data_IF_060123408716
#
_entry.id   IF_060123408716
#
_cell.length_a   1.000
_cell.length_b   1.000
_cell.length_c   1.000
_cell.angle_alpha   90.00
_cell.angle_beta   90.00
_cell.angle_gamma   90.00
#
_symmetry.space_group_name_H-M   'P 1'
#
loop_
_entity.id
_entity.type
_entity.pdbx_description
1 polymer ?
#
# COMPACT_ATOMS: atom_id res chain seq x y z
N UNK A 1 -1.83 -40.46 -12.00
CA UNK A 1 -2.34 -38.85 -12.24
C UNK A 1 -2.51 -39.27 -13.80
N UNK A 2 -3.44 -39.05 -14.29
CA UNK A 2 -4.08 -38.80 -15.66
C UNK A 2 -2.66 -38.19 -16.20
N UNK A 3 -1.95 -38.56 -17.32
CA UNK A 3 -0.85 -37.57 -18.01
C UNK A 3 -1.40 -36.07 -18.42
N UNK A 4 -2.81 -36.33 -19.09
CA UNK A 4 -3.37 -34.64 -19.21
C UNK A 4 -3.78 -33.68 -17.89
N UNK A 5 -4.02 -34.30 -16.69
CA UNK A 5 -4.06 -33.61 -15.56
C UNK A 5 -2.33 -32.55 -15.18
N UNK A 6 -1.55 -33.62 -15.55
CA UNK A 6 -0.14 -33.34 -15.07
C UNK A 6 -0.04 -32.14 -15.94
N UNK A 7 0.07 -32.12 -17.55
CA UNK A 7 0.57 -31.43 -18.42
C UNK A 7 -0.43 -29.79 -18.02
N UNK A 8 -1.81 -30.40 -17.84
CA UNK A 8 -2.22 -28.91 -17.61
C UNK A 8 -2.22 -28.14 -16.19
N UNK A 9 -1.59 -28.73 -15.42
CA UNK A 9 -1.11 -27.91 -13.96
C UNK A 9 0.23 -27.97 -14.36
N UNK A 10 0.80 -28.45 -14.84
CA UNK A 10 2.17 -27.61 -15.36
C UNK A 10 1.90 -26.35 -16.51
N UNK A 11 1.17 -26.18 -16.80
CA UNK A 11 0.72 -24.99 -17.63
C UNK A 11 0.37 -24.28 -16.99
N UNK A 12 -0.49 -24.39 -15.88
CA UNK A 12 -1.06 -23.51 -15.20
C UNK A 12 -0.05 -22.82 -14.56
N UNK A 13 0.90 -23.54 -13.78
CA UNK A 13 2.00 -23.14 -13.56
C UNK A 13 2.63 -22.14 -14.02
N UNK A 14 3.10 -22.34 -15.41
CA UNK A 14 3.72 -21.91 -16.14
C UNK A 14 3.33 -20.20 -16.89
N UNK A 15 1.69 -20.40 -16.16
CA UNK A 15 0.69 -19.17 -16.78
C UNK A 15 0.95 -18.20 -15.28
N UNK A 16 1.29 -18.59 -13.88
CA UNK A 16 1.39 -18.02 -13.21
C UNK A 16 2.94 -17.26 -13.21
N UNK A 17 3.69 -17.84 -13.32
CA UNK A 17 4.99 -17.42 -13.31
C UNK A 17 5.12 -16.55 -14.59
N UNK A 18 4.28 -16.27 -15.80
CA UNK A 18 3.98 -15.16 -16.77
C UNK A 18 3.07 -14.26 -16.27
N UNK A 19 2.41 -14.24 -15.33
CA UNK A 19 1.55 -13.89 -14.80
C UNK A 19 2.34 -12.68 -13.74
N UNK A 20 3.42 -12.89 -13.25
CA UNK A 20 3.99 -12.43 -12.06
C UNK A 20 5.42 -11.60 -12.52
N UNK A 21 5.65 -11.78 -14.20
CA UNK A 21 6.61 -11.52 -15.22
C UNK A 21 5.81 -10.36 -15.93
N UNK A 22 6.62 -8.87 -15.67
CA UNK A 22 6.28 -7.40 -16.30
C UNK A 22 6.18 -7.99 -17.80
N UNK A 23 5.50 -6.83 -18.56
CA UNK A 23 5.19 -6.93 -19.98
C UNK A 23 6.64 -6.95 -20.85
N UNK A 24 7.21 -5.87 -20.19
CA UNK A 24 8.93 -5.93 -20.76
C UNK A 24 9.97 -6.97 -20.28
N UNK A 25 9.85 -7.82 -19.74
CA UNK A 25 10.31 -9.22 -19.81
C UNK A 25 9.45 -10.43 -20.18
N UNK A 26 8.54 -10.38 -20.86
CA UNK A 26 8.06 -11.25 -21.49
C UNK A 26 6.76 -12.23 -20.71
N UNK A 27 5.66 -11.29 -20.00
CA UNK A 27 5.11 -11.86 -19.32
C UNK A 27 3.64 -12.30 -20.15
N UNK A 28 2.96 -12.27 -19.16
CA UNK A 28 1.35 -12.98 -20.18
C UNK A 28 0.71 -11.51 -20.68
N UNK A 29 0.88 -10.92 -20.43
CA UNK A 29 0.29 -9.15 -21.17
C UNK A 29 1.44 -8.51 -22.43
N UNK A 30 2.22 -9.70 -22.49
CA UNK A 30 2.75 -10.02 -24.21
C UNK A 30 1.70 -10.81 -25.09
N UNK A 31 0.92 -10.58 -26.01
CA UNK A 31 0.09 -11.05 -26.98
C UNK A 31 0.43 -12.11 -27.02
N UNK A 32 1.39 -12.64 -27.96
CA UNK A 32 2.24 -13.77 -28.19
C UNK A 32 2.49 -14.79 -27.25
N UNK A 33 2.90 -13.91 -25.93
CA UNK A 33 2.70 -15.12 -24.53
C UNK A 33 1.77 -15.60 -24.41
N UNK A 34 0.16 -14.59 -24.23
CA UNK A 34 -0.81 -15.16 -24.70
C UNK A 34 -1.34 -15.84 -25.38
N UNK A 35 -1.77 -15.93 -26.48
CA UNK A 35 -1.69 -17.04 -27.30
C UNK A 35 -1.02 -18.09 -27.14
N UNK A 36 0.04 -18.41 -26.84
CA UNK A 36 1.05 -19.22 -26.79
C UNK A 36 0.29 -20.31 -25.52
N UNK A 37 0.06 -19.85 -24.49
CA UNK A 37 -0.65 -20.31 -23.44
C UNK A 37 -2.09 -20.70 -23.81
N UNK A 38 -2.76 -19.80 -24.97
CA UNK A 38 -4.05 -20.02 -24.80
C UNK A 38 -4.36 -21.27 -25.99
N UNK A 39 -2.98 -21.54 -26.88
CA UNK A 39 -3.39 -22.62 -27.86
C UNK A 39 -2.60 -24.02 -27.07
N UNK A 40 -1.54 -23.73 -26.36
CA UNK A 40 -1.22 -24.70 -26.04
C UNK A 40 -2.45 -25.89 -24.74
N UNK A 41 -3.42 -24.62 -24.29
CA UNK A 41 -4.35 -25.19 -23.24
C UNK A 41 -5.25 -25.90 -24.04
N UNK A 42 -5.68 -25.09 -25.35
CA UNK A 42 -6.70 -25.97 -26.24
C UNK A 42 -6.35 -27.44 -26.76
N UNK A 43 -4.83 -26.82 -27.25
CA UNK A 43 -4.45 -28.34 -27.46
C UNK A 43 -4.58 -29.43 -26.23
N UNK A 44 -3.85 -29.05 -25.04
CA UNK A 44 -4.06 -30.24 -24.02
C UNK A 44 -5.62 -31.02 -23.74
N UNK A 45 -6.25 -29.61 -23.76
CA UNK A 45 -8.11 -29.90 -23.52
C UNK A 45 -8.37 -30.61 -24.11
N UNK A 46 -8.16 -30.16 -25.40
CA UNK A 46 -9.28 -31.17 -27.15
C UNK A 46 -8.55 -32.61 -27.56
N UNK A 47 -7.15 -32.36 -27.21
CA UNK A 47 -6.34 -33.85 -27.80
C UNK A 47 -6.90 -34.73 -27.31
N UNK A 48 -6.76 -36.39 -28.54
CA UNK A 48 -7.63 -37.82 -28.17
C UNK A 48 -6.05 -37.81 -27.43
N UNK A 49 -6.23 -39.15 -26.45
CA UNK A 49 -5.10 -39.73 -25.74
C UNK A 49 -3.83 -40.46 -26.51
N UNK A 50 -3.97 -40.67 -27.55
CA UNK A 50 -2.93 -40.60 -29.23
C UNK A 50 -2.10 -39.43 -29.03
N UNK A 51 -2.94 -38.39 -29.86
CA UNK A 51 -2.11 -36.82 -29.88
C UNK A 51 -1.64 -36.82 -28.76
N UNK A 52 -1.67 -36.59 -27.30
CA UNK A 52 -1.39 -36.39 -26.20
C UNK A 52 -0.40 -36.98 -26.47
N UNK A 53 0.03 -38.65 -26.12
CA UNK A 53 1.13 -38.81 -25.77
C UNK A 53 2.59 -39.25 -27.20
N UNK A 54 1.94 -38.84 -27.74
CA UNK A 54 2.87 -38.56 -29.01
C UNK A 54 3.53 -37.33 -29.18
N UNK A 55 3.00 -36.22 -28.32
CA UNK A 55 4.02 -35.13 -28.58
C UNK A 55 4.18 -34.46 -26.55
N UNK A 56 3.39 -35.71 -25.59
CA UNK A 56 3.87 -34.89 -24.34
C UNK A 56 5.61 -34.53 -24.14
N UNK A 57 6.14 -35.49 -24.72
CA UNK A 57 7.56 -35.38 -24.24
C UNK A 57 7.97 -34.20 -24.30
N UNK A 58 7.73 -33.88 -25.86
CA UNK A 58 7.98 -32.22 -26.17
C UNK A 58 8.00 -31.31 -25.49
N UNK A 59 6.30 -31.22 -25.28
CA UNK A 59 5.55 -30.30 -24.35
C UNK A 59 6.23 -30.13 -23.25
N UNK A 60 6.24 -31.28 -22.82
CA UNK A 60 6.98 -31.24 -20.87
C UNK A 60 8.22 -30.49 -20.56
N UNK A 61 9.36 -31.02 -21.84
CA UNK A 61 10.59 -30.25 -22.56
C UNK A 61 10.36 -28.80 -22.47
N UNK A 62 9.48 -28.01 -23.45
CA UNK A 62 8.99 -27.15 -23.30
C UNK A 62 9.23 -26.10 -21.87
N UNK A 63 8.14 -26.83 -21.43
CA UNK A 63 7.63 -26.48 -20.01
C UNK A 63 8.66 -26.37 -19.09
N UNK A 64 9.25 -27.41 -18.84
CA UNK A 64 10.61 -27.42 -18.11
C UNK A 64 11.85 -26.08 -18.46
N UNK A 65 11.99 -25.88 -19.25
CA UNK A 65 13.05 -25.03 -19.84
C UNK A 65 12.17 -23.36 -19.46
N UNK A 66 11.04 -23.22 -19.51
CA UNK A 66 10.64 -22.33 -19.12
C UNK A 66 10.77 -22.30 -18.04
N UNK A 67 10.47 -23.06 -16.86
CA UNK A 67 10.29 -22.98 -15.45
C UNK A 67 11.53 -23.00 -15.03
N UNK A 68 12.77 -23.57 -15.87
CA UNK A 68 13.96 -23.38 -15.71
C UNK A 68 14.83 -22.30 -15.66
N UNK A 69 14.08 -21.40 -16.34
CA UNK A 69 14.63 -20.16 -16.59
C UNK A 69 14.33 -19.05 -15.09
N UNK A 70 13.05 -19.39 -14.50
CA UNK A 70 12.20 -19.13 -13.12
C UNK A 70 12.81 -19.33 -12.03
N UNK A 71 14.02 -20.55 -11.69
CA UNK A 71 13.84 -20.79 -10.63
C UNK A 71 15.11 -20.01 -9.61
N UNK A 72 15.72 -19.47 -10.34
CA UNK A 72 16.22 -17.87 -9.21
C UNK A 72 15.60 -16.96 -9.09
N UNK A 73 14.21 -16.90 -9.23
CA UNK A 73 13.63 -15.83 -9.04
C UNK A 73 12.24 -16.40 -8.27
N UNK A 74 11.77 -17.52 -8.46
CA UNK A 74 10.16 -18.47 -8.13
C UNK A 74 11.12 -19.62 -7.76
N UNK A 75 12.05 -19.99 -6.61
CA UNK A 75 12.18 -21.68 -6.15
C UNK A 75 11.31 -21.54 -5.44
N UNK A 76 10.28 -22.86 -5.79
CA UNK A 76 9.37 -23.45 -5.05
C UNK A 76 9.64 -24.16 -3.55
N UNK A 77 8.69 -23.77 -2.74
CA UNK A 77 8.70 -24.24 -1.44
C UNK A 77 7.52 -25.71 -1.71
N UNK A 78 6.06 -25.50 -2.32
CA UNK A 78 5.35 -26.58 -2.36
C UNK A 78 5.71 -27.34 -3.93
N UNK A 79 4.80 -28.49 -3.91
CA UNK A 79 5.07 -29.06 -5.43
C UNK A 79 4.29 -28.40 -6.54
N UNK A 80 4.64 -28.34 -7.60
CA UNK A 80 3.85 -27.79 -8.50
C UNK A 80 2.58 -28.16 -8.88
N UNK A 81 1.94 -29.36 -8.69
CA UNK A 81 0.34 -29.31 -8.78
C UNK A 81 -0.48 -29.03 -7.68
N UNK A 82 0.39 -28.62 -6.51
CA UNK A 82 -0.63 -28.02 -5.20
C UNK A 82 -0.46 -26.61 -6.02
N UNK A 83 0.87 -25.83 -6.62
CA UNK A 83 0.55 -24.40 -6.74
C UNK A 83 -0.40 -24.48 -7.64
N UNK A 84 -0.48 -25.31 -8.85
CA UNK A 84 -0.98 -25.06 -10.21
C UNK A 84 -2.59 -24.36 -9.49
N UNK A 85 -2.76 -25.63 -8.70
CA UNK A 85 -4.64 -25.99 -8.30
C UNK A 85 -5.01 -24.83 -7.91
N UNK A 86 -4.38 -24.52 -6.43
CA UNK A 86 -4.15 -23.06 -5.68
C UNK A 86 -4.61 -21.71 -6.69
N UNK A 87 -3.71 -21.56 -7.52
CA UNK A 87 -3.69 -20.43 -8.50
C UNK A 87 -4.97 -20.45 -9.46
N UNK A 88 -5.39 -21.85 -9.74
CA UNK A 88 -6.53 -22.51 -10.53
C UNK A 88 -7.92 -21.80 -9.99
N UNK A 89 -7.82 -22.36 -8.43
CA UNK A 89 -9.08 -22.14 -7.20
C UNK A 89 -9.38 -20.57 -7.50
N UNK A 90 -7.91 -19.59 -7.55
CA UNK A 90 -8.41 -18.03 -7.96
C UNK A 90 -9.39 -17.33 -8.93
N UNK A 91 -9.18 -18.23 -9.54
CA UNK A 91 -10.28 -18.43 -11.11
C UNK A 91 -11.93 -18.63 -10.89
N UNK A 92 -12.02 -19.99 -9.92
CA UNK A 92 -13.60 -20.59 -10.09
C UNK A 92 -14.31 -19.47 -9.26
N UNK A 93 -14.08 -18.50 -8.12
CA UNK A 93 -15.01 -17.58 -8.24
C UNK A 93 -15.69 -16.89 -8.21
N UNK A 94 -15.70 -16.53 -9.63
CA UNK A 94 -15.86 -15.12 -10.28
C UNK A 94 -15.31 -13.64 -9.71
N UNK A 95 -13.84 -14.02 -9.39
CA UNK A 95 -12.85 -13.16 -9.00
C UNK A 95 -12.36 -12.66 -10.27
N UNK A 96 -11.70 -11.54 -10.51
CA UNK A 96 -11.18 -11.22 -11.37
C UNK A 96 -9.94 -10.93 -11.16
N UNK A 97 -8.84 -12.20 -11.06
CA UNK A 97 -7.90 -12.10 -10.30
C UNK A 97 -6.28 -11.31 -11.02
N UNK A 98 -6.27 -10.93 -12.38
CA UNK A 98 -5.79 -9.94 -12.60
C UNK A 98 -5.75 -8.93 -12.33
N UNK A 99 -7.41 -8.34 -12.26
CA UNK A 99 -7.59 -7.10 -11.31
C UNK A 99 -7.07 -6.60 -9.92
N UNK A 100 -7.12 -7.84 -9.36
CA UNK A 100 -7.29 -7.89 -7.78
C UNK A 100 -5.09 -8.05 -7.10
N UNK A 101 -5.32 -9.37 -7.92
CA UNK A 101 -3.95 -9.64 -7.78
C UNK A 101 -3.71 -10.99 -6.73
N UNK A 102 -2.88 -11.09 -6.02
CA UNK A 102 -2.49 -12.51 -5.16
C UNK A 102 -2.00 -12.04 -3.95
N UNK A 103 -2.23 -12.00 -2.61
CA UNK A 103 -1.68 -11.96 -1.67
C UNK A 103 -0.32 -12.29 -1.33
N UNK A 104 0.24 -11.47 -0.99
CA UNK A 104 1.93 -11.49 -0.82
C UNK A 104 2.36 -12.90 -0.11
N UNK A 105 1.48 -12.78 1.29
CA UNK A 105 1.27 -14.22 1.91
C UNK A 105 1.04 -15.34 1.60
N UNK A 106 0.50 -15.77 0.28
CA UNK A 106 0.24 -16.84 -0.47
C UNK A 106 1.76 -16.95 -0.89
N UNK A 107 2.02 -15.77 -1.65
CA UNK A 107 3.38 -16.41 -2.41
C UNK A 107 4.43 -17.07 -1.39
N UNK A 108 4.95 -16.09 -0.42
CA UNK A 108 5.67 -16.45 0.80
C UNK A 108 5.23 -17.67 1.18
N UNK A 109 4.46 -18.51 1.38
CA UNK A 109 4.33 -20.15 1.70
C UNK A 109 4.09 -20.72 0.23
N UNK A 110 3.85 -20.08 -1.07
CA UNK A 110 4.66 -20.95 -2.46
C UNK A 110 6.02 -21.26 -2.74
N UNK A 111 6.60 -19.92 -2.60
CA UNK A 111 8.02 -19.00 -3.08
C UNK A 111 9.07 -19.12 -1.85
N UNK A 112 10.31 -19.01 -1.94
CA UNK A 112 11.51 -19.14 -1.25
C UNK A 112 11.42 -17.56 -1.32
N UNK A 113 10.68 -17.47 -0.47
CA UNK A 113 10.71 -15.66 0.32
C UNK A 113 11.87 -14.96 0.06
N UNK A 114 13.26 -15.49 -0.18
CA UNK A 114 14.68 -14.86 0.15
C UNK A 114 15.21 -14.69 -1.50
N UNK A 115 14.09 -15.10 -2.83
CA UNK A 115 14.45 -15.02 -4.04
C UNK A 115 13.57 -13.96 -4.38
N UNK A 116 12.24 -14.09 -4.05
CA UNK A 116 11.55 -13.38 -4.65
C UNK A 116 11.68 -11.21 -4.66
N UNK A 117 11.21 -10.95 -5.73
CA UNK A 117 12.03 -9.67 -6.19
C UNK A 117 11.07 -8.82 -5.34
N UNK A 118 10.73 -8.74 -4.20
CA UNK A 118 10.00 -7.60 -3.49
C UNK A 118 10.69 -6.94 -2.44
N UNK A 119 10.05 -5.74 -2.36
CA UNK A 119 11.17 -5.22 -1.15
C UNK A 119 10.86 -5.62 0.04
N UNK A 120 11.83 -5.11 0.88
CA UNK A 120 11.82 -5.93 2.02
C UNK A 120 10.66 -5.54 3.22
N UNK A 121 10.28 -6.62 4.14
CA UNK A 121 9.09 -6.10 5.15
C UNK A 121 8.14 -5.65 4.24
N UNK A 122 7.72 -6.41 3.34
CA UNK A 122 6.14 -6.32 2.51
C UNK A 122 4.91 -6.98 3.79
N UNK A 123 4.03 -6.05 3.97
CA UNK A 123 2.84 -7.01 4.79
C UNK A 123 2.31 -8.39 4.04
N UNK A 124 1.93 -9.37 5.19
CA UNK A 124 1.20 -10.59 3.92
C UNK A 124 0.15 -10.64 3.74
N UNK A 125 -0.33 -9.25 3.91
CA UNK A 125 -1.79 -8.88 3.05
C UNK A 125 -1.75 -8.23 1.65
N UNK A 126 -0.18 -7.97 1.41
CA UNK A 126 0.04 -6.65 0.38
C UNK A 126 -0.45 -7.50 -0.64
N UNK A 127 -1.24 -6.67 -1.87
CA UNK A 127 -1.80 -7.50 -3.37
C UNK A 127 -0.69 -7.10 -4.37
N UNK A 128 -0.47 -8.47 -4.90
CA UNK A 128 0.62 -8.60 -6.07
C UNK A 128 0.05 -8.62 -7.07
N UNK A 129 0.39 -7.80 -8.09
CA UNK A 129 -0.27 -7.56 -9.21
C UNK A 129 -0.10 -8.30 -10.27
N UNK A 130 -0.50 -8.97 -11.59
CA UNK A 130 -0.35 -9.77 -12.28
C UNK A 130 -0.91 -8.99 -13.60
N UNK A 131 -0.77 -9.99 -14.65
CA UNK A 131 -0.55 -9.33 -15.99
C UNK A 131 -0.29 -8.04 -16.40
N UNK A 132 -0.82 -6.89 -16.96
CA UNK A 132 -0.45 -5.93 -16.87
C UNK A 132 -0.19 -4.78 -15.91
N UNK A 133 -0.20 -5.45 -14.59
CA UNK A 133 -0.16 -5.32 -12.90
C UNK A 133 1.53 -5.90 -13.07
N UNK A 134 1.94 -6.51 -13.29
CA UNK A 134 2.61 -7.81 -12.96
C UNK A 134 3.78 -6.32 -12.65
N UNK A 135 4.54 -7.30 -11.70
CA UNK A 135 5.78 -6.35 -10.76
C UNK A 135 5.44 -5.02 -9.79
N UNK A 136 3.99 -4.96 -10.21
CA UNK A 136 3.48 -3.75 -8.98
C UNK A 136 2.90 -4.36 -7.63
N UNK A 137 2.81 -3.38 -6.74
CA UNK A 137 2.29 -4.03 -5.21
C UNK A 137 1.62 -2.79 -4.71
N UNK A 138 0.40 -3.40 -4.25
CA UNK A 138 -0.78 -2.54 -3.71
C UNK A 138 -0.71 -2.62 -2.26
N UNK A 139 -0.26 -1.83 -0.98
CA UNK A 139 -0.61 -1.46 -0.11
C UNK A 139 -1.36 -0.77 0.63
N UNK A 140 -1.99 -1.06 1.65
CA UNK A 140 -3.10 -0.08 1.70
C UNK A 140 -2.82 1.38 2.91
N UNK A 141 -1.92 1.49 3.48
CA UNK A 141 -0.85 2.30 4.43
C UNK A 141 -0.42 3.01 3.35
N UNK A 142 0.41 2.05 2.14
CA UNK A 142 1.18 3.12 1.52
C UNK A 142 0.06 3.91 0.77
N UNK A 143 -0.94 3.35 0.05
CA UNK A 143 -1.77 4.34 -1.49
C UNK A 143 -2.33 5.34 0.07
N UNK A 144 -2.23 5.16 1.69
CA UNK A 144 -2.54 6.32 2.64
C UNK A 144 -1.95 7.37 2.04
N UNK A 145 -0.57 7.33 2.38
CA UNK A 145 0.03 7.77 2.95
C UNK A 145 0.47 8.81 1.80
N UNK A 146 0.31 7.96 0.14
CA UNK A 146 1.06 8.55 -0.74
C UNK A 146 0.05 9.86 -1.21
N UNK A 147 -1.24 9.44 -0.59
CA UNK A 147 -2.35 10.53 -0.82
C UNK A 147 -2.52 11.57 0.07
N UNK A 148 -2.03 11.73 1.24
CA UNK A 148 -1.66 12.69 1.92
C UNK A 148 -0.30 13.54 1.84
N UNK A 149 0.75 12.75 1.12
CA UNK A 149 1.63 13.71 0.82
C UNK A 149 1.17 14.62 -0.29
N UNK A 150 0.28 13.72 -1.42
CA UNK A 150 -0.43 14.19 -2.93
C UNK A 150 -0.98 15.56 -2.15
N UNK A 151 -1.39 15.50 -1.17
CA UNK A 151 -2.83 16.47 -0.76
C UNK A 151 -2.14 17.33 0.14
N UNK A 152 -1.16 17.55 0.48
CA UNK A 152 0.19 18.61 1.17
C UNK A 152 0.85 19.23 0.00
N UNK A 153 1.12 18.32 -0.90
CA UNK A 153 2.26 19.15 -2.35
C UNK A 153 1.16 19.86 -2.82
N UNK A 154 -0.16 19.75 -2.65
CA UNK A 154 -1.36 20.55 -3.36
C UNK A 154 -1.88 21.56 -2.37
N UNK A 155 -1.87 21.39 -1.51
CA UNK A 155 -2.04 22.34 -0.37
C UNK A 155 -0.92 23.89 -0.88
N UNK A 156 0.42 23.24 -0.77
CA UNK A 156 1.36 24.31 -0.59
C UNK A 156 1.59 24.59 -2.39
N UNK A 157 1.53 24.08 -3.37
CA UNK A 157 1.14 24.57 -4.55
C UNK A 157 -0.10 26.00 -4.84
N UNK A 158 -0.67 25.29 -4.37
CA UNK A 158 -2.68 26.54 -4.66
C UNK A 158 -1.96 27.70 -3.54
N UNK A 159 -1.51 27.39 -2.34
CA UNK A 159 -1.13 28.37 -1.34
C UNK A 159 0.29 29.52 -2.00
N UNK A 160 1.51 28.86 -2.83
CA UNK A 160 2.26 29.50 -3.97
C UNK A 160 1.34 30.19 -4.90
N UNK A 161 0.67 29.94 -5.67
CA UNK A 161 -0.24 30.51 -6.54
C UNK A 161 -1.29 31.69 -6.08
N UNK A 162 -1.66 31.17 -4.82
CA UNK A 162 -2.64 32.46 -4.56
C UNK A 162 -1.90 33.81 -4.05
N UNK A 163 -0.49 33.32 -3.32
CA UNK A 163 0.14 34.79 -2.72
C UNK A 163 0.60 35.10 -4.63
N UNK A 164 1.28 34.50 -5.20
CA UNK A 164 1.37 35.27 -6.43
C UNK A 164 0.54 35.92 -7.12
N UNK A 165 -0.71 35.70 -7.00
CA UNK A 165 -1.85 35.79 -7.86
C UNK A 165 -2.47 37.54 -6.85
N UNK A 166 -2.02 37.38 -5.45
CA UNK A 166 -2.48 38.20 -4.88
C UNK A 166 -1.56 39.28 -4.33
N UNK A 167 -0.56 39.18 -4.97
CA UNK A 167 0.64 40.32 -5.01
C UNK A 167 0.75 41.07 -6.13
N UNK A 168 0.22 39.76 -7.63
CA UNK A 168 -0.27 40.67 -8.72
C UNK A 168 -1.16 41.59 -8.30
N UNK A 169 -2.06 41.46 -7.69
CA UNK A 169 -3.56 42.36 -7.70
C UNK A 169 -3.10 43.56 -6.77
N UNK A 170 -2.12 43.19 -5.90
CA UNK A 170 -1.97 44.96 -5.01
C UNK A 170 -1.07 45.41 -6.22
N UNK A 171 -0.56 45.04 -6.71
CA UNK A 171 0.22 46.10 -7.62
C UNK A 171 -0.35 46.54 -8.52
N UNK A 172 -2.01 46.67 -8.88
CA UNK A 172 -2.47 47.67 -9.50
C UNK A 172 -3.70 47.97 -9.32
N UNK A 173 -4.38 48.89 -8.93
CA UNK A 173 -5.58 49.43 -8.08
C UNK A 173 -6.91 49.53 -8.65
N UNK A 174 -6.60 49.23 -10.15
CA UNK A 174 -7.87 48.56 -10.90
C UNK A 174 -8.60 47.31 -10.70
N UNK A 175 -7.51 46.53 -10.06
CA UNK A 175 -7.90 45.26 -9.57
C UNK A 175 -8.61 44.61 -8.28
N UNK A 176 -8.35 46.03 -7.40
CA UNK A 176 -8.44 45.74 -5.83
C UNK A 176 -10.10 45.81 -5.94
N UNK A 177 -11.19 46.38 -6.82
CA UNK A 177 -13.01 46.61 -6.17
C UNK A 177 -13.15 45.03 -7.26
N UNK A 178 -12.04 44.48 -8.28
CA UNK A 178 -12.84 43.29 -8.99
C UNK A 178 -13.20 42.38 -8.34
N UNK A 179 -14.90 41.94 -8.14
CA UNK A 179 -15.26 40.86 -7.46
C UNK A 179 -15.16 39.37 -8.04
N UNK A 180 -15.01 39.41 -9.32
CA UNK A 180 -14.08 38.30 -9.83
C UNK A 180 -12.97 37.84 -9.29
N UNK A 181 -11.82 38.57 -9.23
CA UNK A 181 -11.01 38.83 -8.52
C UNK A 181 -10.81 38.36 -6.97
N UNK A 182 -11.84 39.26 -6.13
CA UNK A 182 -11.76 38.84 -5.31
C UNK A 182 -12.41 37.62 -4.55
N UNK A 183 -13.58 36.92 -5.39
CA UNK A 183 -14.10 35.73 -5.56
C UNK A 183 -13.08 34.32 -5.68
N UNK A 184 -11.99 34.53 -6.81
CA UNK A 184 -10.80 33.83 -6.98
C UNK A 184 -10.25 33.65 -6.24
N UNK A 185 -9.43 34.53 -5.23
CA UNK A 185 -8.64 34.43 -3.79
C UNK A 185 -9.45 34.05 -2.80
N UNK A 186 -10.62 34.01 -2.88
CA UNK A 186 -11.56 33.22 -1.53
C UNK A 186 -11.58 31.95 -1.41
N UNK A 187 -11.63 31.35 -3.41
CA UNK A 187 -11.53 30.27 -3.43
C UNK A 187 -10.52 29.47 -3.51
N UNK A 188 -9.08 30.34 -3.75
CA UNK A 188 -7.92 29.29 -3.24
C UNK A 188 -7.81 29.59 -2.06
N UNK A 189 -7.82 30.71 -1.30
CA UNK A 189 -7.77 30.41 0.53
C UNK A 189 -8.98 29.12 0.85
N UNK A 190 -10.12 28.88 0.38
CA UNK A 190 -10.92 27.86 0.92
C UNK A 190 -10.14 26.27 0.30
N UNK A 191 -9.58 26.65 -1.23
CA UNK A 191 -8.94 25.43 -1.29
C UNK A 191 -7.60 24.95 -0.65
N UNK A 192 -6.83 26.07 -0.43
CA UNK A 192 -5.34 25.64 0.61
C UNK A 192 -6.16 24.61 1.68
N UNK A 193 -6.74 25.38 2.81
CA UNK A 193 -7.64 24.78 3.53
C UNK A 193 -8.39 23.85 3.30
N UNK A 194 -8.83 23.31 2.39
CA UNK A 194 -9.61 22.10 1.80
C UNK A 194 -8.37 20.65 2.20
N UNK A 195 -7.16 21.28 1.43
CA UNK A 195 -5.68 19.96 0.85
C UNK A 195 -5.48 19.97 2.34
N UNK A 196 -4.78 21.16 3.17
CA UNK A 196 -4.41 21.09 4.50
C UNK A 196 -4.84 20.08 5.20
N UNK A 197 -6.29 20.63 5.56
CA UNK A 197 -7.01 20.17 6.09
C UNK A 197 -7.50 17.78 5.93
N UNK A 198 -7.55 17.84 4.45
CA UNK A 198 -7.51 16.55 4.08
C UNK A 198 -6.65 15.48 4.40
N UNK A 199 -4.90 16.55 3.73
CA UNK A 199 -3.45 16.04 4.08
C UNK A 199 -3.55 15.30 5.86
N UNK A 200 -3.84 16.20 6.70
CA UNK A 200 -4.01 15.59 8.06
C UNK A 200 -4.51 14.62 8.44
N UNK A 201 -5.89 14.39 7.94
CA UNK A 201 -6.64 13.51 8.11
C UNK A 201 -6.28 12.26 7.13
N UNK A 202 -5.40 12.42 5.80
CA UNK A 202 -4.87 10.82 5.53
C UNK A 202 -4.02 10.70 6.52
N UNK A 203 -2.93 11.78 6.53
CA UNK A 203 -1.61 11.04 7.61
C UNK A 203 -1.96 10.16 8.49
N UNK A 204 -2.83 10.69 9.97
CA UNK A 204 -3.50 10.30 10.55
C UNK A 204 -4.01 8.55 10.27
N UNK A 205 -4.99 8.39 8.90
CA UNK A 205 -5.63 7.38 8.43
C UNK A 205 -4.54 6.70 8.03
N UNK A 206 -3.82 6.97 7.65
CA UNK A 206 -1.98 6.04 7.25
C UNK A 206 -1.84 5.49 8.71
N UNK A 207 -1.26 6.71 9.82
CA UNK A 207 -0.72 5.88 10.79
C UNK A 207 -1.65 4.96 11.40
N UNK A 208 -2.99 4.53 11.31
CA UNK A 208 -4.00 3.87 11.89
C UNK A 208 -4.10 2.66 10.77
N UNK A 209 -3.73 2.54 10.14
CA UNK A 209 -3.11 1.73 9.15
C UNK A 209 -2.38 0.75 9.47
N UNK A 210 -1.16 1.53 9.19
CA UNK A 210 0.19 1.45 9.76
C UNK A 210 0.43 0.32 10.81
N UNK A 211 -0.29 0.79 12.08
CA UNK A 211 -0.28 0.18 13.10
C UNK A 211 -0.82 -1.30 13.22
N UNK A 212 -2.11 -1.21 12.34
CA UNK A 212 -3.38 -2.04 12.03
C UNK A 212 -2.83 -3.52 11.14
N UNK A 213 -1.51 -3.02 10.11
CA UNK A 213 -1.20 -3.43 9.45
C UNK A 213 0.14 -4.83 9.88
N UNK A 214 0.74 -4.03 11.03
CA UNK A 214 2.10 -4.55 11.60
C UNK A 214 0.93 -5.58 12.49
N UNK A 215 -0.21 -5.08 13.26
CA UNK A 215 -0.78 -6.53 13.82
C UNK A 215 -1.31 -7.48 13.00
N UNK A 216 -1.96 -7.42 11.68
CA UNK A 216 -2.56 -7.70 10.87
C UNK A 216 -0.98 -9.54 10.50
N UNK A 217 -0.14 -8.51 9.51
CA UNK A 217 0.84 -9.53 9.12
C UNK A 217 1.23 -10.17 10.14
N UNK A 218 1.99 -9.74 11.58
CA UNK A 218 2.27 -10.93 12.16
C UNK A 218 1.08 -12.21 12.90
N UNK A 219 -0.31 -11.15 12.97
CA UNK A 219 -1.57 -12.68 13.07
C UNK A 219 -1.08 -13.47 12.21
N UNK A 220 -1.19 -13.35 10.21
CA UNK A 220 -1.36 -14.52 9.63
C UNK A 220 0.00 -15.30 9.69
N UNK A 221 1.03 -14.45 9.55
CA UNK A 221 2.49 -15.49 10.04
C UNK A 221 2.61 -16.24 10.82
N UNK A 222 1.69 -15.85 11.97
CA UNK A 222 2.01 -16.92 13.29
C UNK A 222 0.50 -17.48 13.81
N UNK A 223 -0.51 -17.69 13.04
CA UNK A 223 -1.66 -18.07 13.44
C UNK A 223 -1.88 -19.35 13.98
N UNK A 224 -0.98 -20.42 14.13
CA UNK A 224 -1.01 -21.70 14.44
C UNK A 224 -0.62 -21.39 15.97
N UNK A 225 0.89 -20.55 16.01
CA UNK A 225 1.10 -20.10 17.08
C UNK A 225 1.21 -19.33 18.17
N UNK A 226 -0.63 -19.07 18.10
CA UNK A 226 -1.09 -17.41 18.95
C UNK A 226 -2.28 -17.86 19.50
N UNK A 227 -1.91 -17.70 20.61
CA UNK A 227 -3.10 -17.86 22.17
C UNK A 227 -4.17 -16.63 21.46
N UNK A 228 -5.73 -17.20 21.77
CA UNK A 228 -7.40 -16.70 21.17
C UNK A 228 -6.81 -15.30 21.69
N UNK A 229 -6.60 -14.87 22.93
CA UNK A 229 -6.20 -13.97 23.49
C UNK A 229 -5.18 -12.85 22.37
N UNK A 230 -3.87 -13.41 22.20
CA UNK A 230 -2.98 -12.53 20.99
C UNK A 230 -3.83 -12.35 19.61
N UNK A 231 -4.65 -13.49 19.27
CA UNK A 231 -5.10 -13.35 17.63
C UNK A 231 -6.05 -12.06 18.02
N UNK A 232 -7.08 -12.04 18.97
CA UNK A 232 -7.80 -10.66 19.57
C UNK A 232 -6.95 -9.37 19.64
N UNK A 233 -6.21 -9.51 20.00
CA UNK A 233 -4.92 -8.14 20.60
C UNK A 233 -4.54 -8.03 18.94
N UNK A 234 -3.90 -9.08 18.53
CA UNK A 234 -3.25 -8.45 16.88
C UNK A 234 -4.43 -7.64 15.81
N UNK A 235 -5.47 -8.08 16.19
CA UNK A 235 -6.50 -7.89 14.98
C UNK A 235 -7.41 -6.87 15.94
N UNK A 236 -7.09 -6.30 17.00
CA UNK A 236 -7.27 -4.68 17.87
C UNK A 236 -8.10 -4.85 18.56
N UNK A 237 -8.94 -6.01 19.04
CA UNK A 237 -9.86 -6.41 19.82
C UNK A 237 -10.21 -6.09 20.93
N UNK A 238 -10.56 -6.30 22.16
CA UNK A 238 -10.68 -6.44 23.44
C UNK A 238 -10.64 -7.69 23.98
N UNK A 239 -9.97 -8.38 24.70
CA UNK A 239 -9.73 -9.74 25.41
C UNK A 239 -11.01 -9.88 25.95
N UNK A 240 -11.95 -9.12 26.80
CA UNK A 240 -13.43 -9.37 27.29
C UNK A 240 -14.51 -8.81 26.71
N UNK A 241 -13.84 -8.14 25.17
CA UNK A 241 -15.54 -7.55 24.26
C UNK A 241 -14.78 -7.74 23.29
N UNK A 242 -15.27 -8.85 22.46
CA UNK A 242 -14.88 -8.95 20.80
C UNK A 242 -15.28 -7.30 19.89
N UNK A 243 -16.26 -6.95 20.13
CA UNK A 243 -16.92 -6.10 19.18
C UNK A 243 -16.24 -4.78 20.04
N UNK A 244 -15.53 -4.33 20.88
CA UNK A 244 -14.89 -3.30 21.48
C UNK A 244 -13.37 -3.44 20.58
N UNK A 245 -13.19 -2.26 20.11
CA UNK A 245 -11.82 -2.08 19.54
C UNK A 245 -10.80 -1.66 20.84
N UNK A 246 -9.14 -1.74 20.59
CA UNK A 246 -8.48 -1.21 21.81
C UNK A 246 -8.43 0.05 21.02
N UNK A 247 -8.14 0.86 22.01
CA UNK A 247 -6.87 2.37 21.24
C UNK A 247 -5.94 2.12 20.96
N UNK A 248 -5.54 3.49 19.76
CA UNK A 248 -4.37 2.95 18.71
C UNK A 248 -2.68 2.68 20.47
N UNK A 249 -3.25 3.89 21.11
CA UNK A 249 -2.21 4.06 22.60
C UNK A 249 -2.02 2.13 22.63
N UNK A 250 -2.90 1.66 23.07
CA UNK A 250 -3.01 0.40 23.85
C UNK A 250 -2.36 -0.63 22.80
N UNK A 251 -3.03 -0.82 21.41
CA UNK A 251 -2.47 -1.63 20.49
C UNK A 251 -0.99 -1.26 20.22
N UNK A 252 -0.65 -0.02 20.37
CA UNK A 252 1.10 -0.04 20.27
C UNK A 252 1.92 -0.97 21.71
N UNK A 253 1.20 -1.14 22.95
CA UNK A 253 1.87 -1.34 23.68
C UNK A 253 0.81 -2.94 23.56
N UNK A 254 0.54 -3.63 23.27
CA UNK A 254 -0.05 -5.16 23.34
C UNK A 254 0.71 -5.51 21.61
N UNK A 255 1.17 -4.83 20.75
CA UNK A 255 1.96 -5.28 19.64
C UNK A 255 3.59 -5.60 20.20
N UNK A 256 3.67 -4.38 20.85
CA UNK A 256 5.29 -5.22 21.84
C UNK A 256 5.50 -5.72 22.43
N UNK A 257 4.25 -6.19 23.63
CA UNK A 257 4.27 -7.89 24.09
C UNK A 257 4.13 -8.59 23.69
N UNK A 258 3.10 -8.98 22.57
CA UNK A 258 3.16 -9.97 21.20
C UNK A 258 4.46 -10.44 20.04
N UNK A 259 4.58 -9.14 19.60
CA UNK A 259 5.80 -9.51 18.26
C UNK A 259 6.89 -9.34 18.82
N UNK A 260 7.79 -8.73 20.23
CA UNK A 260 9.07 -8.42 20.60
C UNK A 260 9.52 -9.69 21.15
N UNK A 261 10.87 -10.38 20.95
CA UNK A 261 10.91 -11.65 21.47
C UNK A 261 11.03 -11.71 23.12
N UNK A 262 11.61 -10.29 23.29
CA UNK A 262 12.02 -10.32 25.05
C UNK A 262 10.72 -10.10 25.74
N UNK A 263 9.27 -9.72 25.00
CA UNK A 263 8.08 -9.41 25.51
C UNK A 263 8.03 -7.88 26.24
N UNK A 264 8.74 -7.01 25.84
CA UNK A 264 9.07 -5.77 27.54
C UNK A 264 8.34 -4.48 26.50
N UNK A 265 7.61 -4.27 27.23
CA UNK A 265 7.14 -2.29 26.45
C UNK A 265 8.18 -1.05 26.75
N UNK A 266 9.14 -1.38 25.62
CA UNK A 266 10.07 -0.33 26.03
C UNK A 266 9.37 1.20 25.31
N UNK A 267 8.07 1.61 24.46
CA UNK A 267 7.40 2.66 24.11
C UNK A 267 6.18 2.30 24.58
N UNK A 268 5.83 3.30 25.87
CA UNK A 268 4.39 3.79 26.49
C UNK A 268 3.89 4.56 25.93
N UNK A 269 2.83 4.93 25.55
CA UNK A 269 2.26 6.31 24.86
C UNK A 269 1.27 6.53 26.55
N UNK A 270 1.70 6.81 27.55
CA UNK A 270 1.73 7.01 28.86
C UNK A 270 1.22 8.59 28.97
N UNK A 271 0.81 9.14 30.29
CA UNK A 271 0.68 10.39 30.46
C UNK A 271 2.24 11.36 30.39
N UNK A 272 3.03 10.97 30.03
CA UNK A 272 4.25 11.41 30.78
C UNK A 272 4.82 11.45 29.11
N UNK A 273 4.75 10.39 28.31
CA UNK A 273 5.09 10.83 27.05
C UNK A 273 4.14 11.73 26.33
N UNK A 274 2.96 11.76 26.50
CA UNK A 274 2.28 12.54 25.97
C UNK A 274 1.75 13.80 26.46
N UNK A 275 2.99 14.03 27.46
CA UNK A 275 3.48 15.70 27.62
C UNK A 275 4.59 16.51 27.33
N UNK A 276 5.04 14.80 26.20
CA UNK A 276 6.27 15.61 25.30
C UNK A 276 5.27 16.00 24.16
N UNK A 277 5.79 17.19 23.71
CA UNK A 277 5.47 18.71 23.10
C UNK A 277 4.62 17.44 21.65
N UNK A 278 5.76 16.86 21.15
CA UNK A 278 5.12 16.05 20.00
C UNK A 278 3.88 14.91 20.09
N UNK A 279 4.60 14.15 21.12
CA UNK A 279 2.93 13.06 21.57
C UNK A 279 2.07 13.68 21.70
N UNK A 280 2.00 15.02 22.03
CA UNK A 280 0.79 15.72 23.05
C UNK A 280 0.32 16.46 21.75
N UNK A 281 0.69 16.71 20.80
CA UNK A 281 0.25 17.42 19.51
C UNK A 281 -0.14 16.30 18.74
N UNK A 282 0.52 15.52 18.16
CA UNK A 282 -0.24 14.03 18.02
C UNK A 282 -1.06 13.77 18.23
N UNK A 283 -1.45 13.01 19.40
CA UNK A 283 -2.79 12.27 20.19
C UNK A 283 -3.31 12.91 20.83
N UNK A 284 -3.24 14.43 20.68
CA UNK A 284 -4.24 15.54 21.45
C UNK A 284 -5.02 16.06 20.25
N UNK A 285 -3.73 17.37 19.48
CA UNK A 285 -4.28 18.35 18.62
C UNK A 285 -4.81 17.63 17.16
N UNK A 286 -4.11 17.04 16.83
CA UNK A 286 -3.92 16.60 15.38
C UNK A 286 -5.42 15.47 15.52
N UNK A 287 -5.49 14.76 16.78
CA UNK A 287 -6.69 13.64 16.94
C UNK A 287 -7.84 14.29 16.98
N UNK A 288 -7.99 15.52 17.19
CA UNK A 288 -8.84 16.86 17.62
C UNK A 288 -9.75 17.16 16.37
N UNK A 289 -8.22 17.76 15.79
CA UNK A 289 -9.01 18.34 14.11
C UNK A 289 -9.03 17.02 13.33
N UNK A 290 -8.75 16.01 13.72
CA UNK A 290 -9.39 14.69 13.01
C UNK A 290 -11.05 14.57 12.62
N UNK A 291 -10.76 14.69 14.38
CA UNK A 291 -12.44 14.25 14.77
C UNK A 291 -13.51 15.51 14.75
N UNK A 292 -13.00 16.80 14.15
CA UNK A 292 -13.40 17.50 14.24
C UNK A 292 -13.91 18.14 13.12
N UNK A 293 -13.16 17.10 11.62
CA UNK A 293 -13.75 17.28 10.21
C UNK A 293 -14.67 16.41 9.96
N UNK A 294 -14.49 15.05 10.83
CA UNK A 294 -15.50 14.10 10.20
C UNK A 294 -16.75 13.91 10.96
N UNK A 295 -16.92 14.57 12.14
CA UNK A 295 -18.05 14.68 13.48
C UNK A 295 -18.47 15.98 13.51
N UNK A 296 -19.80 16.28 13.29
CA UNK A 296 -20.22 17.62 14.21
C UNK A 296 -20.70 17.68 16.02
N UNK A 297 -20.46 18.52 16.60
CA UNK A 297 -20.46 18.75 18.09
C UNK A 297 -20.11 19.90 18.55
N UNK A 298 -20.98 20.81 19.72
CA UNK A 298 -20.70 21.77 19.94
C UNK A 298 -18.63 22.68 20.30
N UNK A 299 -18.42 22.00 21.22
CA UNK A 299 -16.91 21.74 21.75
C UNK A 299 -15.64 21.47 20.76
N UNK A 300 -16.06 21.46 19.45
CA UNK A 300 -14.98 21.34 18.13
C UNK A 300 -13.95 22.19 18.50
N UNK A 301 -12.77 21.67 18.23
CA UNK A 301 -11.79 22.83 17.25
C UNK A 301 -11.96 23.15 15.93
N UNK A 302 -11.87 24.76 16.38
CA UNK A 302 -11.96 25.87 14.90
C UNK A 302 -11.52 24.89 14.08
N UNK A 303 -12.39 24.64 12.80
CA UNK A 303 -12.04 24.72 11.46
C UNK A 303 -11.89 26.06 10.79
N UNK A 304 -12.41 26.82 11.18
CA UNK A 304 -11.99 27.99 10.55
C UNK A 304 -10.84 28.70 10.53
N UNK A 305 -9.84 28.63 10.28
CA UNK A 305 -8.58 29.00 10.15
C UNK A 305 -7.75 29.52 9.24
N UNK A 306 -6.99 30.31 8.99
CA UNK A 306 -5.95 31.09 8.04
C UNK A 306 -5.16 29.95 7.28
N UNK A 307 -4.95 30.36 5.74
CA UNK A 307 -4.39 29.22 5.32
C UNK A 307 -3.16 28.97 5.71
N UNK A 308 -2.23 30.08 6.15
CA UNK A 308 -0.91 29.65 6.70
C UNK A 308 -0.46 28.97 7.56
N UNK A 309 -1.62 28.96 8.90
CA UNK A 309 -2.04 28.48 9.90
C UNK A 309 -2.33 26.63 9.46
N UNK A 310 -3.15 26.75 8.29
CA UNK A 310 -3.17 25.21 7.94
C UNK A 310 -2.45 24.18 7.32
N UNK A 311 -1.71 25.22 6.40
CA UNK A 311 0.04 25.01 5.71
C UNK A 311 0.83 24.39 6.97
N UNK A 312 0.90 24.81 7.81
CA UNK A 312 2.01 25.01 9.07
C UNK A 312 1.49 23.67 9.49
N UNK A 313 0.81 23.23 10.44
CA UNK A 313 -0.57 22.45 10.69
C UNK A 313 -0.01 21.30 9.95
N UNK A 314 -0.45 21.31 8.92
CA UNK A 314 -0.29 19.97 7.59
C UNK A 314 1.07 19.26 7.69
N UNK A 315 2.01 20.49 7.27
CA UNK A 315 3.44 20.43 7.51
C UNK A 315 3.82 19.68 8.53
N UNK A 316 3.82 20.20 9.63
CA UNK A 316 4.50 19.62 11.15
C UNK A 316 3.13 18.47 11.01
N UNK A 317 2.11 18.19 11.21
CA UNK A 317 1.67 16.52 10.81
C UNK A 317 2.34 15.85 10.36
N UNK A 318 2.84 16.02 8.73
CA UNK A 318 3.35 15.26 7.85
C UNK A 318 5.03 14.71 8.79
N UNK A 319 5.73 15.48 9.12
CA UNK A 319 6.78 15.49 10.10
C UNK A 319 6.20 14.39 11.06
N UNK A 320 5.46 14.64 12.00
CA UNK A 320 5.51 13.86 13.03
C UNK A 320 4.82 12.63 13.12
N UNK A 321 3.87 12.41 11.48
CA UNK A 321 3.47 11.13 11.38
C UNK A 321 4.35 9.92 11.10
N UNK A 322 5.59 10.83 10.30
CA UNK A 322 6.78 9.84 9.87
C UNK A 322 7.44 9.50 11.09
N UNK A 323 7.97 10.44 12.04
CA UNK A 323 8.96 10.43 13.13
C UNK A 323 7.99 9.29 14.25
N UNK A 324 6.80 9.26 14.38
CA UNK A 324 6.14 8.66 15.24
C UNK A 324 6.36 7.03 14.63
N UNK A 325 5.96 7.01 13.88
CA UNK A 325 5.66 5.69 12.69
C UNK A 325 7.30 4.92 13.04
N UNK A 326 8.44 5.70 13.27
CA UNK A 326 9.52 5.28 12.50
C UNK A 326 10.15 4.84 14.30
N UNK A 327 9.69 5.58 15.12
CA UNK A 327 9.53 5.51 16.85
C UNK A 327 8.97 4.41 17.29
N UNK A 328 7.49 3.87 17.00
CA UNK A 328 6.75 2.97 16.97
C UNK A 328 7.63 1.66 16.48
N UNK A 329 7.90 1.89 14.75
CA UNK A 329 8.44 0.45 14.82
C UNK A 329 9.98 -0.24 14.85
N UNK A 330 10.79 0.62 15.56
CA UNK A 330 12.19 0.50 16.61
C UNK A 330 11.61 -0.50 17.35
N UNK A 331 10.68 0.68 18.28
CA UNK A 331 10.47 -0.16 19.41
C UNK A 331 9.68 -1.61 19.23
N UNK A 332 8.79 -2.41 18.02
CA UNK A 332 8.40 -3.12 17.97
C UNK A 332 9.34 -4.20 17.37
N UNK A 333 10.27 -3.59 16.63
CA UNK A 333 11.31 -5.07 15.88
C UNK A 333 13.00 -4.07 16.06
N UNK A 334 13.43 -3.81 16.98
CA UNK A 334 14.50 -3.26 17.26
C UNK A 334 15.81 -3.79 16.59
N UNK A 335 15.97 -4.89 15.72
CA UNK A 335 16.55 -5.39 15.03
C UNK A 335 16.35 -4.77 13.42
N UNK A 336 15.49 -4.96 12.90
CA UNK A 336 14.85 -4.70 11.36
C UNK A 336 14.79 -3.23 11.26
N UNK A 337 15.44 -3.20 9.93
CA UNK A 337 15.36 -1.86 9.09
C UNK A 337 14.07 -1.19 8.88
N UNK A 338 13.83 -0.17 8.24
CA UNK A 338 11.98 0.52 8.09
C UNK A 338 11.92 -0.01 6.80
N UNK A 339 10.44 -0.30 7.09
CA UNK A 339 10.15 -0.66 5.74
C UNK A 339 10.64 -0.14 4.33
N UNK A 340 10.85 -0.47 3.64
CA UNK A 340 11.38 -0.24 2.36
C UNK A 340 10.11 -0.05 1.47
N UNK A 341 9.10 -0.47 1.22
CA UNK A 341 7.92 -0.23 0.53
C UNK A 341 6.80 1.46 1.41
N UNK A 342 7.34 1.92 2.05
CA UNK A 342 6.51 2.66 2.67
C UNK A 342 8.02 3.93 2.53
N UNK A 343 8.89 3.80 1.79
CA UNK A 343 10.46 5.02 1.65
C UNK A 343 11.11 4.71 2.57
N UNK A 344 10.85 3.83 3.48
CA UNK A 344 11.60 4.11 4.86
C UNK A 344 11.12 5.05 5.69
N UNK A 345 9.83 5.77 5.42
CA UNK A 345 9.34 6.79 6.43
C UNK A 345 10.09 8.08 6.28
N UNK A 346 10.48 8.15 5.04
CA UNK A 346 11.48 8.95 5.40
C UNK A 346 10.57 10.44 4.32
N UNK A 347 10.63 11.58 4.95
CA UNK A 347 9.65 12.58 4.13
C UNK A 347 9.84 13.21 3.02
N UNK A 348 11.14 13.35 2.83
CA UNK A 348 11.81 13.85 1.83
C UNK A 348 11.34 12.96 0.13
N UNK A 349 11.71 11.99 1.00
CA UNK A 349 11.59 10.93 -0.10
C UNK A 349 9.95 10.47 -0.85
N UNK A 350 9.26 10.56 0.17
CA UNK A 350 7.71 10.88 0.00
C UNK A 350 7.08 12.01 -0.26
N UNK A 351 7.67 13.36 -0.07
CA UNK A 351 7.17 14.65 -0.09
C UNK A 351 7.81 14.60 -2.01
N UNK A 352 8.73 14.17 -2.15
CA UNK A 352 9.19 14.16 -3.72
C UNK A 352 8.69 13.62 -4.58
N UNK A 353 8.58 12.49 -4.00
CA UNK A 353 7.35 11.95 -5.43
C UNK A 353 5.96 11.98 -5.27
N UNK A 354 5.57 12.67 -4.55
CA UNK A 354 4.07 13.82 -4.63
C UNK A 354 4.39 15.01 -5.21
N UNK A 355 5.86 15.37 -5.42
CA UNK A 355 5.72 16.40 -6.02
C UNK A 355 6.01 16.04 -7.38
N UNK A 356 6.63 14.98 -7.87
CA UNK A 356 6.78 14.27 -9.28
C UNK A 356 5.37 14.08 -10.06
N UNK A 357 4.50 13.41 -9.05
CA UNK A 357 2.69 13.45 -9.16
C UNK A 357 2.15 14.60 -9.29
N UNK A 358 2.39 15.36 -9.43
CA UNK A 358 1.71 16.81 -9.06
C UNK A 358 2.00 17.00 -10.60
N UNK A 359 3.40 17.32 -11.16
CA UNK A 359 3.83 17.37 -12.19
C UNK A 359 3.58 16.70 -13.48
N UNK A 360 3.59 15.12 -13.17
CA UNK A 360 3.10 14.34 -14.26
C UNK A 360 1.57 14.48 -14.50
N UNK A 361 0.78 15.07 -13.78
CA UNK A 361 -0.65 14.68 -13.96
C UNK A 361 -1.11 16.21 -14.69
N UNK A 362 0.08 17.45 -14.42
CA UNK A 362 0.09 19.13 -15.13
C UNK A 362 0.21 18.22 -16.54
N UNK A 363 1.07 17.80 -17.18
CA UNK A 363 1.92 17.61 -18.54
C UNK A 363 0.55 17.02 -19.00
N UNK A 364 -0.12 15.31 -17.88
CA UNK A 364 -1.34 14.62 -18.71
C UNK A 364 -2.86 15.71 -18.98
N UNK A 365 -2.80 16.56 -18.01
CA UNK A 365 -3.72 18.24 -18.42
C UNK A 365 -3.56 18.73 -19.50
N UNK A 366 -2.29 18.84 -19.57
CA UNK A 366 -2.01 19.75 -21.05
C UNK A 366 -1.55 19.27 -21.83
N UNK A 367 -1.70 17.74 -22.14
CA UNK A 367 -1.52 16.55 -23.30
C UNK A 367 0.08 16.87 -23.44
N UNK A 368 0.95 17.08 -23.15
CA UNK A 368 2.58 17.18 -23.31
C UNK A 368 2.90 15.16 -23.24
N UNK A 369 3.67 15.38 -24.48
CA UNK A 369 3.71 14.21 -24.61
C UNK A 369 4.80 13.25 -23.65
N UNK A 370 4.70 12.65 -23.03
CA UNK A 370 5.35 12.27 -21.90
C UNK A 370 6.23 10.89 -22.53
N UNK A 371 7.37 11.14 -23.23
CA UNK A 371 8.14 10.06 -23.84
C UNK A 371 9.17 10.01 -22.64
N UNK A 372 8.99 8.05 -22.50
CA UNK A 372 10.24 7.44 -21.33
C UNK A 372 11.41 7.79 -21.67
#
# INVERSE_FOLDING_TARGET
MDNRNRLSNKLIYVQLLFSLTPKEYGGVANSEVKEMIQDLYNWIKNSTDEELSKKENEVNEFLDSIINKYKDKFENIKDIDTIANEFNSFFKCNKNVYSKGVEYGWLIETFNHLKLPYPNYLPYQTKIGLGIHAGKISVEEEFLLKDAFYLLVKAEDTFDKMHRYANFVKGNENNKENQYILRALTNANQTVATYSRLSIISFYSFFEAFINSIGYDYYCRNIDRLTKIQKNNLLGRKDDKPNDFLSIEEKIERLQQIIREDKTVVLRINKKKRTSNDYRFFFGEMKKLRNSSVHFSPDKESIWRKPDDWIEKAHKTSILTLQISREIWKAIFPTKNLPEYLNELKFELNYNLAKQRLQDVGKVENKEIISD
#
